data_IF_015975542735
#
_entry.id   IF_015975542735
#
_cell.length_a   1.000
_cell.length_b   1.000
_cell.length_c   1.000
_cell.angle_alpha   90.00
_cell.angle_beta   90.00
_cell.angle_gamma   90.00
#
_symmetry.space_group_name_H-M   'P 1'
#
loop_
_entity.id
_entity.type
_entity.pdbx_description
1 polymer ?
#
# COMPACT_ATOMS: atom_id res chain seq x y z
N UNK A 1 5.47 15.73 -14.95
CA UNK A 1 4.88 14.70 -14.70
C UNK A 1 4.75 13.96 -13.45
N UNK A 2 3.78 13.90 -12.74
CA UNK A 2 3.66 13.13 -11.23
C UNK A 2 4.36 13.98 -10.35
N UNK A 3 5.59 14.87 -10.49
CA UNK A 3 5.85 16.00 -9.91
C UNK A 3 6.43 15.45 -8.63
N UNK A 4 6.48 14.32 -8.15
CA UNK A 4 6.93 13.72 -6.59
C UNK A 4 9.04 14.06 -7.50
N UNK A 5 9.59 14.54 -5.75
CA UNK A 5 10.83 14.62 -6.30
C UNK A 5 12.08 13.22 -5.30
N UNK A 6 11.47 13.11 -4.27
CA UNK A 6 12.26 11.96 -3.20
C UNK A 6 11.42 10.57 -3.25
N UNK A 7 11.40 9.78 -4.42
CA UNK A 7 11.05 8.44 -3.99
C UNK A 7 11.93 7.45 -4.26
N UNK A 8 11.68 6.50 -3.07
CA UNK A 8 12.36 5.59 -2.76
C UNK A 8 11.17 4.22 -2.98
N UNK A 9 11.87 2.98 -3.26
CA UNK A 9 11.40 1.86 -3.47
C UNK A 9 12.14 0.58 -1.94
N UNK A 10 11.08 0.32 -1.59
CA UNK A 10 11.81 -1.56 -0.75
C UNK A 10 10.51 -2.84 -1.04
N UNK A 11 11.70 -3.61 -1.14
CA UNK A 11 10.87 -4.99 -1.47
C UNK A 11 11.06 -5.64 -0.48
N UNK A 12 10.08 -6.07 0.45
CA UNK A 12 10.17 -6.96 1.42
C UNK A 12 11.13 -8.42 1.17
N UNK A 13 11.80 -8.81 2.21
CA UNK A 13 12.36 -9.85 2.38
C UNK A 13 11.45 -10.86 2.94
N UNK A 14 10.81 -12.03 1.96
CA UNK A 14 9.82 -12.52 3.00
C UNK A 14 10.46 -13.49 3.40
N UNK A 15 12.45 -13.70 3.61
CA UNK A 15 12.40 -14.80 4.35
C UNK A 15 12.43 -13.86 6.14
N UNK A 16 12.55 -12.94 5.91
CA UNK A 16 12.90 -11.49 7.45
C UNK A 16 11.28 -10.87 7.79
N UNK A 17 10.74 -10.41 7.10
CA UNK A 17 9.33 -9.61 7.01
C UNK A 17 8.47 -10.55 6.89
N UNK A 18 7.82 -11.57 6.22
CA UNK A 18 7.43 -13.02 6.22
C UNK A 18 6.58 -12.01 4.89
N UNK A 19 5.24 -11.88 4.01
CA UNK A 19 4.35 -10.98 3.02
C UNK A 19 3.80 -9.95 3.36
N UNK A 20 4.20 -8.89 2.73
CA UNK A 20 3.75 -7.70 2.74
C UNK A 20 4.52 -6.86 3.74
N UNK A 21 3.70 -5.76 4.07
CA UNK A 21 4.06 -4.32 4.88
C UNK A 21 4.25 -5.23 6.28
N UNK A 22 5.65 -5.47 6.93
CA UNK A 22 5.57 -5.72 8.41
C UNK A 22 6.06 -4.66 9.41
N UNK A 23 5.84 -4.64 10.39
CA UNK A 23 6.71 -4.03 10.92
C UNK A 23 7.93 -3.39 11.27
N UNK A 24 8.52 -5.17 11.00
CA UNK A 24 9.85 -4.91 11.18
C UNK A 24 10.55 -3.98 9.45
N UNK A 25 9.60 -3.97 8.70
CA UNK A 25 9.97 -3.16 7.45
C UNK A 25 9.88 -1.91 7.91
N UNK A 26 8.81 -1.52 8.24
CA UNK A 26 8.77 -0.18 8.72
C UNK A 26 9.50 0.76 9.55
N UNK A 27 9.98 -0.18 10.80
CA UNK A 27 11.73 0.52 10.90
C UNK A 27 12.77 0.19 10.17
N UNK A 28 12.92 -0.53 9.58
CA UNK A 28 14.07 0.06 8.33
C UNK A 28 13.93 0.77 7.45
N UNK A 29 12.46 1.24 7.14
CA UNK A 29 12.33 2.67 6.45
C UNK A 29 12.77 3.72 7.05
N UNK A 30 12.43 3.56 8.55
CA UNK A 30 12.30 4.64 9.10
C UNK A 30 13.05 5.92 9.51
N UNK A 31 14.28 5.34 8.34
CA UNK A 31 15.41 6.34 8.10
C UNK A 31 14.98 7.59 6.93
N UNK A 32 14.52 6.94 6.57
CA UNK A 32 13.75 7.49 4.69
C UNK A 32 12.74 8.78 5.78
N UNK A 33 12.27 9.08 6.22
CA UNK A 33 10.93 9.52 6.79
C UNK A 33 9.93 9.93 5.81
N UNK A 34 9.64 9.27 5.41
CA UNK A 34 8.36 9.29 3.87
C UNK A 34 7.41 10.04 4.67
N UNK A 35 7.11 11.17 4.12
CA UNK A 35 5.56 11.56 4.09
C UNK A 35 4.33 10.72 3.77
N UNK A 36 4.61 9.87 2.58
CA UNK A 36 3.73 8.75 2.23
C UNK A 36 4.50 7.50 1.86
N UNK A 37 3.97 6.34 2.13
CA UNK A 37 3.89 4.80 2.34
C UNK A 37 3.05 4.55 1.52
N UNK A 38 3.24 4.16 -0.12
CA UNK A 38 2.86 3.43 -0.88
C UNK A 38 3.12 2.04 -1.11
N UNK A 39 1.82 1.16 -0.63
CA UNK A 39 2.17 0.02 -1.06
C UNK A 39 1.85 -0.73 -2.38
N UNK A 40 2.31 -1.92 -2.83
CA UNK A 40 1.85 -2.26 -4.61
C UNK A 40 1.57 -3.93 -4.17
N UNK A 41 0.79 -4.29 -4.75
CA UNK A 41 0.35 -5.98 -4.94
C UNK A 41 0.46 -6.34 -3.53
N UNK A 42 0.06 -5.54 -2.34
CA UNK A 42 -0.09 -6.27 -1.00
C UNK A 42 -0.09 -4.73 -0.21
N UNK A 43 -0.95 -5.28 1.13
CA UNK A 43 -1.36 -4.72 2.30
C UNK A 43 -2.88 -4.31 2.71
N UNK A 44 -3.67 -4.98 1.62
CA UNK A 44 -4.77 -5.01 2.42
C UNK A 44 -5.10 -5.67 3.32
N UNK A 45 -3.78 -6.62 3.80
CA UNK A 45 -3.92 -7.93 5.29
C UNK A 45 -2.87 -7.08 6.03
N UNK A 46 -2.40 -6.18 5.61
CA UNK A 46 -1.07 -5.95 6.67
C UNK A 46 -1.10 -5.19 7.93
N UNK A 47 -2.36 -5.27 8.47
CA UNK A 47 -2.76 -4.03 10.09
C UNK A 47 -1.79 -3.87 10.71
N UNK A 48 -0.54 -4.85 10.86
CA UNK A 48 0.40 -4.40 12.12
C UNK A 48 1.07 -3.41 11.29
N UNK A 49 1.76 -3.73 10.02
CA UNK A 49 2.34 -2.75 9.42
C UNK A 49 2.08 -1.49 9.33
N UNK A 50 0.65 -1.45 8.68
CA UNK A 50 -0.25 -0.12 8.56
C UNK A 50 0.00 0.58 9.84
N UNK A 51 -0.67 -0.31 10.81
CA UNK A 51 -0.65 0.29 12.03
C UNK A 51 1.21 0.75 12.59
N UNK A 52 1.63 0.34 12.31
CA UNK A 52 3.36 0.93 12.80
C UNK A 52 3.54 2.02 11.90
N UNK A 53 3.21 2.01 10.19
CA UNK A 53 3.40 3.02 9.80
C UNK A 53 2.81 4.57 10.47
N UNK A 54 1.78 4.47 10.75
CA UNK A 54 0.85 5.29 11.14
C UNK A 54 1.16 6.19 12.93
N UNK A 55 1.38 4.84 13.23
CA UNK A 55 2.04 5.35 14.48
C UNK A 55 3.82 6.41 14.47
N UNK A 56 3.99 6.55 13.37
CA UNK A 56 5.13 7.30 13.24
C UNK A 56 4.79 8.58 12.82
N UNK A 57 3.51 8.63 12.23
CA UNK A 57 2.99 9.91 11.67
C UNK A 57 2.59 9.87 10.09
N UNK A 58 2.99 8.61 9.70
CA UNK A 58 2.97 8.81 7.58
C UNK A 58 1.75 8.36 7.24
N UNK A 59 1.51 9.31 6.10
CA UNK A 59 0.64 8.60 5.31
C UNK A 59 0.53 7.51 4.59
N UNK A 60 -0.58 6.45 4.72
CA UNK A 60 -0.29 5.30 3.87
C UNK A 60 -1.88 5.53 2.67
N UNK A 61 -1.18 5.01 1.67
CA UNK A 61 -1.81 4.25 0.48
C UNK A 61 -1.63 3.01 0.46
N UNK A 62 -2.64 2.21 0.59
CA UNK A 62 -2.80 0.90 0.29
C UNK A 62 -3.00 0.75 -0.94
N UNK A 63 -2.31 0.13 -2.32
CA UNK A 63 -2.91 -0.46 -3.70
C UNK A 63 -2.60 -1.97 -3.38
N UNK A 64 -3.78 -2.86 -3.58
CA UNK A 64 -3.87 -4.23 -3.41
C UNK A 64 -4.97 -5.06 -4.27
N UNK A 65 -4.72 -6.04 -4.28
CA UNK A 65 -6.07 -6.84 -4.87
C UNK A 65 -6.62 -8.20 -4.65
N UNK A 66 -6.10 -8.32 -3.62
CA UNK A 66 -6.42 -9.88 -3.10
C UNK A 66 -7.67 -9.34 -1.93
N UNK A 67 -8.10 -10.57 -1.90
CA UNK A 67 -9.55 -10.32 -0.89
C UNK A 67 -8.98 -9.37 0.08
N UNK A 68 -9.75 -8.56 0.55
CA UNK A 68 -9.98 -8.24 1.65
C UNK A 68 -10.23 -9.07 3.21
N UNK A 69 -9.95 -8.87 4.08
CA UNK A 69 -10.45 -9.43 5.45
C UNK A 69 -12.05 -9.13 6.04
N UNK A 70 -12.17 -9.34 7.37
CA UNK A 70 -13.35 -8.57 7.55
C UNK A 70 -13.05 -7.52 7.95
N UNK A 71 -11.93 -6.80 8.49
CA UNK A 71 -11.46 -5.14 8.60
C UNK A 71 -10.67 -5.03 7.99
N UNK A 72 -10.23 -3.81 7.78
CA UNK A 72 -9.03 -3.30 6.84
C UNK A 72 -8.24 -2.82 7.23
N UNK A 73 -6.84 -2.36 6.72
CA UNK A 73 -6.44 -2.08 7.74
C UNK A 73 -6.28 -0.48 7.83
N UNK A 74 -5.93 0.16 9.12
CA UNK A 74 -5.97 1.63 9.27
C UNK A 74 -5.15 2.80 8.56
N UNK A 75 -5.41 2.27 7.20
CA UNK A 75 -4.89 3.30 6.01
C UNK A 75 -5.59 4.18 5.59
N UNK A 76 -5.04 5.44 5.46
CA UNK A 76 -5.90 6.77 5.30
C UNK A 76 -6.50 6.30 3.55
N UNK A 77 -5.91 5.71 3.02
CA UNK A 77 -7.03 5.40 1.14
C UNK A 77 -6.12 3.93 1.06
N UNK A 78 -7.55 3.36 1.01
CA UNK A 78 -7.17 2.04 0.36
C UNK A 78 -7.71 1.62 -0.99
N UNK A 79 -6.85 1.12 -2.18
CA UNK A 79 -7.35 1.33 -3.74
C UNK A 79 -7.68 -0.23 -4.10
N UNK A 80 -8.15 -0.58 -3.85
CA UNK A 80 -8.41 -2.49 -4.62
C UNK A 80 -9.73 -2.80 -4.84
N UNK A 81 -9.77 -3.51 -6.32
CA UNK A 81 -10.97 -3.77 -6.57
C UNK A 81 -11.82 -4.66 -6.48
N UNK A 82 -11.42 -5.08 -4.95
CA UNK A 82 -12.39 -6.66 -4.12
C UNK A 82 -12.75 -5.65 -3.21
N UNK A 83 -12.59 -4.81 -2.72
CA UNK A 83 -13.88 -4.02 -1.54
C UNK A 83 -14.66 -4.04 -1.61
N UNK A 84 -15.66 -4.29 -0.35
CA UNK A 84 -16.98 -4.80 -0.65
C UNK A 84 -17.41 -3.42 -1.34
N UNK A 85 -18.43 -3.19 -2.33
CA UNK A 85 -19.41 -2.50 -2.80
C UNK A 85 -18.38 -1.65 -4.51
N UNK A 86 -17.44 -2.09 -4.20
CA UNK A 86 -16.73 -1.60 -5.55
C UNK A 86 -17.20 -1.84 -6.59
N UNK A 87 -17.16 -1.07 -7.60
CA UNK A 87 -17.98 -1.45 -8.86
C UNK A 87 -17.09 -1.17 -9.81
N UNK A 88 -15.56 -1.40 -9.72
CA UNK A 88 -14.56 -1.58 -10.58
C UNK A 88 -14.61 -2.82 -11.37
N UNK A 89 -15.12 -2.74 -13.45
CA UNK A 89 -15.32 -3.74 -13.65
C UNK A 89 -14.52 -4.86 -13.70
N UNK A 90 -13.03 -4.76 -13.39
CA UNK A 90 -12.02 -6.06 -13.59
C UNK A 90 -12.15 -6.66 -12.12
N UNK A 91 -12.22 -7.86 -11.28
CA UNK A 91 -12.15 -8.05 -10.02
C UNK A 91 -10.88 -8.77 -9.88
N UNK A 92 -9.99 -8.84 -11.31
CA UNK A 92 -9.07 -9.75 -11.43
C UNK A 92 -7.97 -9.22 -11.92
N UNK A 93 -7.57 -7.65 -11.79
CA UNK A 93 -6.32 -6.55 -12.39
C UNK A 93 -5.13 -7.30 -10.73
N UNK A 94 -3.92 -7.17 -11.70
CA UNK A 94 -2.56 -7.50 -10.75
C UNK A 94 -2.69 -6.35 -10.00
N UNK A 95 -2.12 -6.38 -9.06
CA UNK A 95 -1.36 -5.14 -8.52
C UNK A 95 -0.79 -4.16 -9.13
N UNK A 96 -0.01 -4.39 -9.74
CA UNK A 96 0.74 -3.50 -11.08
C UNK A 96 -0.01 -2.92 -11.81
N UNK A 97 -1.40 -3.37 -12.07
CA UNK A 97 -2.68 -2.49 -13.01
C UNK A 97 -3.09 -1.72 -11.79
N UNK A 98 -3.32 -2.33 -10.32
CA UNK A 98 -4.71 -1.36 -9.46
C UNK A 98 -3.56 0.17 -9.67
N UNK A 99 -1.94 0.04 -9.14
CA UNK A 99 -0.99 1.40 -9.41
C UNK A 99 -1.08 2.26 -10.21
N UNK A 100 -1.28 1.46 -11.55
CA UNK A 100 -1.33 2.28 -12.78
C UNK A 100 -2.48 3.31 -13.19
N UNK A 101 -3.67 2.62 -12.68
CA UNK A 101 -5.12 3.37 -12.84
C UNK A 101 -4.44 4.24 -11.63
N UNK A 102 -4.49 4.14 -10.01
CA UNK A 102 -3.99 5.57 -9.42
C UNK A 102 -3.28 6.24 -10.50
N UNK A 103 -2.26 6.72 -10.42
CA UNK A 103 -1.33 7.04 -10.97
C UNK A 103 -1.47 8.03 -12.92
N UNK A 104 -2.37 7.28 -13.31
CA UNK A 104 -2.81 7.32 -14.28
C UNK A 104 -4.34 8.52 -14.02
N UNK A 105 -4.77 8.67 -12.85
CA UNK A 105 -6.14 9.47 -12.33
C UNK A 105 -5.20 10.64 -11.94
N UNK A 106 -4.60 10.40 -11.35
CA UNK A 106 -3.24 11.72 -10.72
C UNK A 106 -2.01 12.19 -11.58
N UNK A 107 -2.41 12.25 -13.11
CA UNK A 107 -1.44 12.53 -14.06
C UNK A 107 -1.65 14.07 -14.87
N UNK A 108 -2.78 14.60 -14.19
CA UNK A 108 -3.29 15.94 -14.29
C UNK A 108 -2.33 17.17 -14.40
#
# INVERSE_FOLDING_TARGET
MLGAQHVFHAVPNRMVHGYGLSPSLVDELAALQPDLLVTVDHGIACHAGVTAAKARGWQVLVTDHHLPGPQLPPADVIVDPNLDGDAFPSKSLAGVGVIFYVLMAGRT
#
